data_IF_843969294739
#
_entry.id   IF_843969294739
#
_cell.length_a   1.000
_cell.length_b   1.000
_cell.length_c   1.000
_cell.angle_alpha   90.00
_cell.angle_beta   90.00
_cell.angle_gamma   90.00
#
_symmetry.space_group_name_H-M   'P 1'
#
loop_
_entity.id
_entity.type
_entity.pdbx_description
1 polymer ?
#
# COMPACT_ATOMS: atom_id res chain seq x y z
N UNK A 1 -19.23 14.10 -34.76
CA UNK A 1 -19.39 13.63 -33.93
C UNK A 1 -19.87 13.80 -32.43
N UNK A 2 -20.83 13.38 -32.21
CA UNK A 2 -22.22 14.29 -31.46
C UNK A 2 -22.11 12.71 -30.34
N UNK A 3 -22.76 13.18 -28.90
CA UNK A 3 -23.37 12.22 -27.78
C UNK A 3 -22.27 12.05 -26.91
N UNK A 4 -22.58 12.19 -25.44
CA UNK A 4 -23.72 12.46 -24.43
C UNK A 4 -22.92 13.14 -23.14
N UNK A 5 -23.86 13.62 -22.50
CA UNK A 5 -23.88 13.97 -21.56
C UNK A 5 -23.58 12.70 -20.43
N UNK A 6 -23.64 12.99 -19.11
CA UNK A 6 -23.79 11.76 -18.27
C UNK A 6 -23.65 12.45 -16.98
N UNK A 7 -25.22 12.99 -16.41
CA UNK A 7 -25.42 13.29 -15.18
C UNK A 7 -25.11 12.55 -14.25
N UNK A 8 -24.47 12.67 -13.32
CA UNK A 8 -23.94 11.89 -11.83
C UNK A 8 -24.31 12.52 -10.60
N UNK A 9 -25.31 13.26 -10.24
CA UNK A 9 -25.11 13.84 -9.09
C UNK A 9 -25.70 12.72 -7.80
N UNK A 10 -24.96 12.12 -7.84
CA UNK A 10 -25.13 11.10 -6.60
C UNK A 10 -23.34 10.15 -6.14
N UNK A 11 -22.91 11.58 -4.93
CA UNK A 11 -21.72 10.49 -3.91
C UNK A 11 -22.09 10.94 -2.59
N UNK A 12 -22.60 10.72 -1.27
CA UNK A 12 -22.64 11.10 -0.65
C UNK A 12 -22.01 10.73 0.26
N UNK A 13 -21.26 11.11 1.41
CA UNK A 13 -20.94 10.92 2.77
C UNK A 13 -19.26 10.48 2.69
N UNK A 14 -18.71 12.09 3.06
CA UNK A 14 -17.46 12.14 3.54
C UNK A 14 -16.75 11.08 4.19
N UNK A 15 -16.09 10.29 3.47
CA UNK A 15 -14.65 9.72 4.12
C UNK A 15 -13.57 10.36 4.22
N UNK A 16 -13.41 11.55 4.64
CA UNK A 16 -12.56 11.88 5.78
C UNK A 16 -11.45 11.32 5.84
N UNK A 17 -10.22 10.89 5.06
CA UNK A 17 -9.00 10.45 4.76
C UNK A 17 -8.34 11.42 4.75
N UNK A 18 -8.26 12.32 5.21
CA UNK A 18 -7.25 13.48 4.72
C UNK A 18 -6.07 12.77 5.37
N UNK A 19 -5.34 12.17 5.01
CA UNK A 19 -3.67 11.30 4.55
C UNK A 19 -3.19 12.37 4.39
N UNK A 20 -3.39 13.82 4.36
CA UNK A 20 -2.10 15.07 4.43
C UNK A 20 -1.11 14.51 4.86
N UNK A 21 0.34 13.88 4.58
CA UNK A 21 1.45 13.89 5.03
C UNK A 21 2.16 15.05 5.34
N UNK A 22 1.55 15.41 6.29
CA UNK A 22 2.11 17.06 6.93
C UNK A 22 3.41 16.58 7.59
N UNK A 23 4.06 16.45 6.70
CA UNK A 23 5.76 16.93 7.22
C UNK A 23 6.27 16.52 5.82
N UNK A 24 7.31 17.30 5.08
CA UNK A 24 8.19 16.90 4.09
C UNK A 24 9.40 16.32 5.27
N UNK A 25 9.03 14.93 4.70
CA UNK A 25 9.96 13.95 5.94
C UNK A 25 11.81 14.42 6.17
N UNK A 26 11.47 14.78 7.23
CA UNK A 26 12.91 15.28 7.70
C UNK A 26 14.14 14.76 6.60
N UNK A 27 14.99 15.35 5.97
CA UNK A 27 16.19 14.76 5.69
C UNK A 27 17.13 14.60 6.75
N UNK A 28 16.60 13.82 7.61
CA UNK A 28 17.66 13.34 8.77
C UNK A 28 17.78 11.72 8.13
N UNK A 29 18.64 10.56 7.94
CA UNK A 29 18.75 9.69 7.52
C UNK A 29 18.08 8.66 8.36
N UNK A 30 16.36 8.65 7.96
CA UNK A 30 15.71 7.46 8.42
C UNK A 30 16.00 6.39 7.33
N UNK A 31 16.22 5.22 8.04
CA UNK A 31 16.12 3.73 7.60
C UNK A 31 15.34 3.27 6.25
N UNK A 32 15.92 3.28 5.15
CA UNK A 32 14.89 2.77 4.06
C UNK A 32 14.80 1.10 4.04
N UNK A 33 13.27 0.78 4.11
CA UNK A 33 13.25 -0.86 4.14
C UNK A 33 12.99 -0.77 2.21
N UNK A 34 13.04 -2.01 2.00
CA UNK A 34 12.78 -2.33 0.46
C UNK A 34 10.99 -3.14 0.39
N UNK A 35 10.41 -2.82 -0.18
CA UNK A 35 8.71 -3.82 -0.18
C UNK A 35 9.00 -5.01 -0.97
N UNK A 36 8.77 -6.00 -0.45
CA UNK A 36 9.55 -7.65 -1.22
C UNK A 36 8.36 -7.64 -2.37
N UNK A 37 7.43 -6.90 -2.64
CA UNK A 37 6.41 -6.97 -3.84
C UNK A 37 7.03 -6.07 -4.95
N UNK A 38 7.21 -5.03 -4.63
CA UNK A 38 7.47 -3.88 -5.59
C UNK A 38 8.66 -2.94 -6.01
N UNK A 39 9.75 -3.81 -5.07
CA UNK A 39 10.97 -3.41 -4.40
C UNK A 39 11.26 -1.80 -4.51
N UNK A 40 10.14 -1.31 -4.08
CA UNK A 40 10.02 0.21 -3.49
C UNK A 40 10.43 0.56 -2.39
N UNK A 41 12.01 1.19 -2.47
CA UNK A 41 12.17 1.70 -1.11
C UNK A 41 11.58 2.97 -0.39
N UNK A 42 10.99 2.71 0.72
CA UNK A 42 10.40 3.61 1.25
C UNK A 42 10.50 3.69 2.94
N UNK A 43 10.34 4.69 3.68
CA UNK A 43 10.81 4.91 5.13
C UNK A 43 10.41 3.95 5.84
N UNK A 44 10.80 3.82 6.81
CA UNK A 44 10.16 2.75 7.77
C UNK A 44 8.68 3.58 8.43
N UNK A 45 9.30 4.77 8.78
CA UNK A 45 7.91 5.85 9.31
C UNK A 45 6.93 5.36 8.59
N UNK A 46 7.01 5.71 7.17
CA UNK A 46 5.54 5.18 6.30
C UNK A 46 5.73 4.32 6.16
N UNK A 47 6.10 3.27 5.56
CA UNK A 47 6.43 1.99 5.64
C UNK A 47 5.37 1.36 6.31
N UNK A 48 4.07 0.21 5.49
CA UNK A 48 2.89 -0.39 6.34
C UNK A 48 3.67 -1.82 6.84
N UNK A 49 4.12 -1.66 8.16
CA UNK A 49 4.36 -3.08 8.84
C UNK A 49 2.98 -4.12 8.82
N UNK A 50 3.31 -5.17 8.83
CA UNK A 50 2.72 -6.59 8.62
C UNK A 50 3.46 -7.77 9.66
N UNK A 51 2.56 -8.76 9.93
CA UNK A 51 3.31 -9.64 10.22
C UNK A 51 2.58 -10.86 10.28
N UNK A 52 3.51 -11.38 9.15
CA UNK A 52 3.23 -12.73 7.99
C UNK A 52 4.68 -14.02 8.79
N UNK A 53 3.67 -14.89 9.35
CA UNK A 53 4.39 -16.16 9.71
C UNK A 53 5.76 -15.83 10.39
N UNK A 54 5.23 -14.55 11.67
CA UNK A 54 6.10 -14.82 12.96
C UNK A 54 6.99 -13.88 12.80
N UNK A 55 7.17 -12.77 11.28
CA UNK A 55 8.02 -12.20 10.88
C UNK A 55 7.31 -10.75 10.36
N UNK A 56 7.95 -9.88 10.96
CA UNK A 56 7.71 -8.50 10.85
C UNK A 56 8.63 -8.12 9.20
N UNK A 57 7.19 -7.91 7.96
CA UNK A 57 7.61 -7.58 7.13
C UNK A 57 7.23 -5.84 6.62
N UNK A 58 7.89 -4.82 5.83
CA UNK A 58 7.33 -3.43 5.75
C UNK A 58 7.07 -3.92 4.12
N UNK A 59 5.86 -2.90 4.06
CA UNK A 59 5.46 -2.47 2.43
C UNK A 59 5.38 -1.59 2.33
N UNK A 60 5.13 -0.63 0.97
CA UNK A 60 5.13 0.48 0.69
C UNK A 60 3.43 0.79 1.04
N UNK A 61 2.79 0.16 0.68
CA UNK A 61 1.28 0.05 0.99
C UNK A 61 0.64 -0.91 1.21
N UNK A 62 -0.57 -0.85 2.01
CA UNK A 62 -1.63 -2.26 1.91
C UNK A 62 -1.71 -2.82 0.94
N UNK A 63 -2.08 -2.11 -0.23
CA UNK A 63 -2.19 -2.98 -1.21
C UNK A 63 -1.29 -3.84 -2.38
N UNK A 64 0.21 -3.63 -1.90
CA UNK A 64 1.11 -4.40 -1.81
C UNK A 64 1.49 -5.44 -0.89
N UNK A 65 0.93 -5.47 0.12
CA UNK A 65 0.90 -6.34 1.51
C UNK A 65 -0.36 -7.55 0.89
N UNK A 66 -1.52 -7.12 0.34
CA UNK A 66 -2.72 -7.86 0.06
C UNK A 66 -1.83 -8.44 -1.26
N UNK A 67 -1.45 -7.91 -2.36
CA UNK A 67 -1.25 -8.65 -3.40
C UNK A 67 0.22 -9.63 -3.21
N UNK A 68 1.12 -9.34 -2.22
CA UNK A 68 1.94 -9.97 -1.95
C UNK A 68 1.23 -11.39 -1.05
N UNK A 69 0.49 -10.83 -0.30
CA UNK A 69 -0.05 -12.26 0.42
C UNK A 69 -0.91 -13.45 -0.53
N UNK A 70 -1.67 -12.61 -1.11
CA UNK A 70 -2.23 -13.45 -2.18
C UNK A 70 -1.60 -14.11 -3.27
N UNK A 71 -0.18 -14.13 -3.81
CA UNK A 71 1.16 -14.78 -4.10
C UNK A 71 1.09 -15.90 -3.17
N UNK A 72 1.73 -15.48 -2.08
CA UNK A 72 2.07 -16.43 -1.17
C UNK A 72 1.33 -17.33 -0.89
N UNK A 73 0.11 -17.92 -0.75
CA UNK A 73 -1.06 -18.89 -0.83
C UNK A 73 -0.47 -19.68 -1.87
N UNK A 74 -0.12 -19.16 -3.15
CA UNK A 74 -0.24 -19.59 -4.76
C UNK A 74 1.33 -20.09 -4.28
N UNK A 75 2.19 -20.11 -4.20
CA UNK A 75 3.20 -20.65 -3.71
C UNK A 75 3.64 -21.48 -2.62
N UNK A 76 3.05 -22.00 -1.56
CA UNK A 76 2.86 -22.52 -0.38
C UNK A 76 1.98 -23.74 -0.69
N UNK A 77 1.33 -24.10 -2.06
CA UNK A 77 0.74 -24.78 -2.93
C UNK A 77 1.53 -25.76 -3.66
N UNK A 78 3.05 -24.94 -4.33
CA UNK A 78 3.41 -25.72 -4.80
C UNK A 78 4.76 -27.35 -4.20
N UNK A 79 5.06 -27.22 -2.71
CA UNK A 79 5.75 -27.89 -2.27
C UNK A 79 4.98 -28.81 -1.41
N UNK A 80 3.79 -29.64 -1.68
CA UNK A 80 3.26 -30.79 -1.02
C UNK A 80 3.01 -31.50 -2.12
#
# INVERSE_FOLDING_TARGET
MIYRLAKGLFLPSAKQRDKFPERPASIGGEDLVEDPYCHTYVPISDAYKASLNGKTVYFCSKECFEKYKANINENTKMKN
#
